data_IF_784917201191
#
_entry.id   IF_784917201191
#
_cell.length_a   1.000
_cell.length_b   1.000
_cell.length_c   1.000
_cell.angle_alpha   90.00
_cell.angle_beta   90.00
_cell.angle_gamma   90.00
#
_symmetry.space_group_name_H-M   'P 1'
#
loop_
_entity.id
_entity.type
_entity.pdbx_description
1 polymer ?
#
# COMPACT_ATOMS: atom_id res chain seq x y z
N UNK A 1 -19.57 -18.76 27.23
CA UNK A 1 -20.39 -17.33 27.06
C UNK A 1 -22.28 -17.38 27.19
N UNK A 2 -22.60 -17.21 28.14
CA UNK A 2 -24.46 -16.84 27.83
C UNK A 2 -24.55 -16.18 27.51
N UNK A 3 -25.80 -15.93 25.90
CA UNK A 3 -26.13 -14.65 25.08
C UNK A 3 -26.87 -14.05 25.91
N UNK A 4 -27.12 -12.81 26.11
CA UNK A 4 -27.95 -11.91 26.86
C UNK A 4 -29.65 -12.16 26.28
N UNK A 5 -30.13 -12.64 27.19
CA UNK A 5 -31.77 -12.83 26.51
C UNK A 5 -31.90 -11.67 26.28
N UNK A 6 -33.01 -11.38 24.85
CA UNK A 6 -33.62 -10.22 24.95
C UNK A 6 -35.07 -10.03 25.30
N UNK A 7 -35.07 -9.17 26.00
CA UNK A 7 -36.71 -9.23 26.77
C UNK A 7 -37.89 -9.45 25.93
N UNK A 8 -39.16 -9.96 26.04
CA UNK A 8 -40.34 -10.33 25.06
C UNK A 8 -40.78 -8.66 24.77
N UNK A 9 -41.15 -8.77 23.80
CA UNK A 9 -41.84 -7.73 23.17
C UNK A 9 -40.52 -6.94 21.92
N UNK A 10 -39.93 -6.83 22.47
CA UNK A 10 -38.45 -5.86 21.42
C UNK A 10 -38.34 -6.87 19.66
N UNK A 11 -39.02 -6.10 18.77
CA UNK A 11 -39.05 -6.85 17.33
C UNK A 11 -37.79 -5.80 17.36
N UNK A 12 -36.44 -7.28 16.94
CA UNK A 12 -35.17 -6.98 16.76
C UNK A 12 -35.79 -7.40 14.84
N UNK A 13 -35.87 -5.90 14.20
CA UNK A 13 -35.81 -5.66 12.80
C UNK A 13 -34.32 -6.12 12.61
N UNK A 14 -33.59 -7.16 12.08
CA UNK A 14 -32.19 -7.50 11.10
C UNK A 14 -31.96 -5.67 10.11
N UNK A 15 -31.31 -5.12 10.75
CA UNK A 15 -31.31 -3.57 9.97
C UNK A 15 -30.54 -3.47 8.42
N UNK A 16 -31.36 -4.79 7.99
CA UNK A 16 -30.96 -4.81 6.15
C UNK A 16 -29.42 -5.64 6.38
N UNK A 17 -29.04 -5.88 5.42
CA UNK A 17 -28.23 -6.84 5.03
C UNK A 17 -27.29 -5.58 4.87
N UNK A 18 -26.65 -4.80 6.17
CA UNK A 18 -25.57 -4.07 5.94
C UNK A 18 -23.82 -4.68 5.39
N UNK A 19 -23.44 -4.83 5.08
CA UNK A 19 -22.18 -4.49 4.57
C UNK A 19 -20.69 -4.12 5.49
N UNK A 20 -21.02 -4.50 6.57
CA UNK A 20 -20.29 -3.65 7.83
C UNK A 20 -18.99 -3.12 7.69
N UNK A 21 -17.93 -4.41 6.52
CA UNK A 21 -17.18 -3.60 5.98
C UNK A 21 -16.77 -2.84 5.22
N UNK A 22 -17.45 -2.64 4.25
CA UNK A 22 -17.51 -1.55 3.41
C UNK A 22 -18.32 -0.12 3.74
N UNK A 23 -19.25 0.02 4.65
CA UNK A 23 -20.02 1.25 5.29
C UNK A 23 -18.62 1.59 6.40
N UNK A 24 -17.69 0.89 6.83
CA UNK A 24 -16.95 1.32 7.95
C UNK A 24 -16.20 2.51 7.86
N UNK A 25 -15.59 3.02 6.99
CA UNK A 25 -15.09 4.39 6.59
C UNK A 25 -15.96 4.93 7.00
N UNK A 26 -16.80 5.14 6.21
CA UNK A 26 -17.77 6.02 6.14
C UNK A 26 -19.35 6.41 7.23
N UNK A 27 -18.87 6.07 8.40
CA UNK A 27 -19.41 5.92 9.58
C UNK A 27 -18.51 6.06 10.23
N UNK A 28 -16.93 6.20 10.36
CA UNK A 28 -16.10 6.19 11.26
C UNK A 28 -16.08 8.24 10.74
N UNK A 29 -15.94 8.43 9.30
CA UNK A 29 -15.81 9.87 8.65
C UNK A 29 -17.38 10.80 9.37
N UNK A 30 -18.49 9.94 9.86
CA UNK A 30 -19.41 10.73 10.26
C UNK A 30 -19.22 10.92 11.52
N UNK A 31 -19.09 9.76 12.23
CA UNK A 31 -18.51 9.99 13.90
C UNK A 31 -17.31 11.45 14.13
N UNK A 32 -16.36 11.25 12.84
CA UNK A 32 -15.11 12.51 12.94
C UNK A 32 -16.00 13.77 12.66
N UNK A 33 -16.72 13.86 12.14
CA UNK A 33 -17.85 15.14 11.69
C UNK A 33 -18.52 15.46 12.74
N UNK A 34 -18.96 14.59 13.64
CA UNK A 34 -19.75 14.90 15.20
C UNK A 34 -18.34 15.18 15.97
N UNK A 35 -17.65 14.25 16.32
CA UNK A 35 -16.57 15.01 16.83
C UNK A 35 -15.70 16.48 16.98
N UNK A 36 -15.33 16.55 15.44
CA UNK A 36 -14.77 18.01 14.88
C UNK A 36 -16.04 18.84 15.82
N UNK A 37 -17.16 18.61 14.89
CA UNK A 37 -18.43 19.73 15.06
C UNK A 37 -18.40 20.27 16.78
N UNK A 38 -18.61 19.01 17.24
CA UNK A 38 -18.49 19.65 18.84
C UNK A 38 -17.25 19.98 19.52
N UNK A 39 -16.24 20.26 19.25
CA UNK A 39 -14.90 20.75 19.81
C UNK A 39 -14.76 22.06 19.23
N UNK A 40 -15.54 22.11 18.06
CA UNK A 40 -15.04 23.78 17.34
C UNK A 40 -16.46 24.49 18.23
N UNK A 41 -17.52 23.91 18.56
CA UNK A 41 -18.87 24.67 19.27
C UNK A 41 -18.23 24.76 20.53
N UNK A 42 -17.59 23.89 21.35
CA UNK A 42 -17.30 24.10 22.40
C UNK A 42 -15.81 25.17 22.96
N UNK A 43 -15.04 24.99 21.69
CA UNK A 43 -13.98 26.35 21.24
C UNK A 43 -14.70 27.64 21.24
N UNK A 44 -15.68 27.82 20.41
CA UNK A 44 -15.78 28.90 20.36
C UNK A 44 -16.58 28.77 21.66
N UNK A 45 -17.39 29.02 21.72
CA UNK A 45 -18.32 29.25 23.50
C UNK A 45 -17.14 29.45 24.05
N UNK A 46 -16.32 28.68 24.79
CA UNK A 46 -14.93 29.02 25.86
C UNK A 46 -14.46 30.12 25.38
N UNK A 47 -14.24 30.79 23.91
CA UNK A 47 -12.88 32.12 23.26
C UNK A 47 -14.52 33.02 23.59
N UNK A 48 -15.76 33.11 23.50
CA UNK A 48 -16.86 34.05 23.30
C UNK A 48 -16.88 34.37 25.22
N UNK A 49 -16.71 33.47 26.20
CA UNK A 49 -16.37 33.71 27.45
C UNK A 49 -15.47 34.28 27.89
N UNK A 50 -14.01 34.29 27.22
CA UNK A 50 -13.02 34.61 27.75
C UNK A 50 -13.11 35.43 27.37
N UNK A 51 -13.23 36.47 26.58
CA UNK A 51 -13.66 37.40 25.67
C UNK A 51 -14.11 39.00 26.57
N UNK A 52 -15.00 38.02 27.60
CA UNK A 52 -15.51 38.91 28.63
C UNK A 52 -14.83 39.07 29.82
N UNK A 53 -13.44 38.56 29.50
CA UNK A 53 -12.57 38.95 30.76
C UNK A 53 -11.60 39.95 30.20
N UNK A 54 -11.36 41.13 30.47
CA UNK A 54 -10.46 41.84 30.09
C UNK A 54 -9.27 40.80 30.11
N UNK A 55 -8.16 41.28 29.42
CA UNK A 55 -6.67 40.60 29.41
C UNK A 55 -6.13 41.19 30.45
N UNK A 56 -5.60 40.33 31.53
CA UNK A 56 -4.41 40.98 32.22
C UNK A 56 -5.11 40.95 33.71
N UNK A 57 -6.45 40.85 34.20
CA UNK A 57 -7.26 41.26 35.22
C UNK A 57 -6.83 40.17 36.22
N UNK A 58 -6.31 40.84 36.78
CA UNK A 58 -6.01 39.71 38.50
C UNK A 58 -6.94 39.46 39.36
N UNK A 59 -7.39 37.89 39.72
CA UNK A 59 -8.49 37.55 40.35
C UNK A 59 -8.15 38.51 42.00
N UNK A 60 -9.35 39.42 42.06
CA UNK A 60 -9.33 39.94 43.55
C UNK A 60 -9.76 39.02 44.59
N UNK A 61 -8.74 38.78 45.58
CA UNK A 61 -8.45 37.79 46.55
C UNK A 61 -8.88 38.09 47.56
N UNK A 62 -10.34 37.53 48.43
CA UNK A 62 -11.21 38.34 49.40
C UNK A 62 -12.07 39.42 49.01
N UNK A 63 -12.08 39.30 47.75
CA UNK A 63 -13.58 40.41 47.63
C UNK A 63 -14.56 39.32 47.19
N UNK A 64 -16.03 40.00 47.37
CA UNK A 64 -17.20 38.91 47.33
C UNK A 64 -17.45 38.23 46.33
N UNK A 65 -16.65 39.22 44.99
CA UNK A 65 -16.88 38.24 43.67
C UNK A 65 -15.52 37.38 42.98
N UNK A 66 -14.93 37.23 43.98
CA UNK A 66 -13.64 36.32 43.78
C UNK A 66 -14.29 35.44 43.25
N UNK A 67 -14.91 34.30 44.08
CA UNK A 67 -15.94 33.17 43.92
C UNK A 67 -16.49 32.97 42.73
N UNK A 68 -16.90 33.96 42.10
CA UNK A 68 -17.90 34.18 41.01
C UNK A 68 -16.97 34.31 39.94
N UNK A 69 -15.32 34.89 39.97
CA UNK A 69 -14.84 35.11 38.69
C UNK A 69 -14.07 33.64 38.88
N UNK A 70 -13.67 33.06 39.73
CA UNK A 70 -12.90 31.57 39.82
C UNK A 70 -13.47 30.64 39.13
N UNK A 71 -15.07 30.80 39.28
CA UNK A 71 -15.85 29.84 38.71
C UNK A 71 -15.96 29.98 37.13
N UNK A 72 -16.25 31.12 36.93
CA UNK A 72 -16.29 31.82 35.51
C UNK A 72 -14.96 31.11 34.62
N UNK A 73 -14.22 31.27 35.31
CA UNK A 73 -12.53 31.09 34.75
C UNK A 73 -12.68 29.58 34.74
N UNK A 74 -12.97 28.74 35.46
CA UNK A 74 -12.65 27.80 35.51
C UNK A 74 -13.89 26.57 34.08
N UNK A 75 -14.79 27.47 34.12
CA UNK A 75 -15.92 26.69 33.22
C UNK A 75 -15.54 26.85 32.00
N UNK A 76 -14.82 28.18 31.85
CA UNK A 76 -14.21 28.43 30.20
C UNK A 76 -12.87 27.53 30.19
N UNK A 77 -12.19 27.00 30.98
CA UNK A 77 -10.65 25.64 30.88
C UNK A 77 -11.53 24.52 30.96
N UNK A 78 -12.29 24.34 31.39
CA UNK A 78 -13.18 23.02 31.61
C UNK A 78 -13.95 22.74 29.65
N UNK A 79 -14.34 24.18 29.62
CA UNK A 79 -14.32 23.87 28.15
C UNK A 79 -13.87 23.40 26.92
N UNK A 80 -12.59 24.23 27.24
CA UNK A 80 -11.37 24.11 26.22
C UNK A 80 -10.58 22.97 26.40
N UNK A 81 -10.68 22.14 27.79
CA UNK A 81 -10.08 20.96 28.15
C UNK A 81 -11.06 20.16 27.26
N UNK A 82 -12.24 20.28 27.08
CA UNK A 82 -13.05 19.38 26.65
C UNK A 82 -13.38 19.65 24.93
N UNK A 83 -13.17 20.91 24.57
CA UNK A 83 -12.95 20.72 23.43
C UNK A 83 -11.72 20.23 22.85
N UNK A 84 -10.66 20.10 23.36
CA UNK A 84 -9.35 19.85 23.12
C UNK A 84 -9.27 18.09 22.97
N UNK A 85 -9.95 17.84 23.90
CA UNK A 85 -10.57 15.95 24.07
C UNK A 85 -11.42 15.54 22.99
N UNK A 86 -12.41 16.53 22.78
CA UNK A 86 -13.22 15.83 20.99
C UNK A 86 -12.69 16.14 19.81
N UNK A 87 -11.19 16.80 19.76
CA UNK A 87 -10.48 17.17 18.68
C UNK A 87 -9.27 16.24 18.73
N UNK A 88 -9.09 15.87 19.58
CA UNK A 88 -8.18 14.60 19.66
C UNK A 88 -8.97 12.90 19.37
N UNK A 89 -10.22 13.02 19.71
CA UNK A 89 -11.12 11.84 19.84
C UNK A 89 -11.48 12.02 17.54
N UNK A 90 -11.66 13.35 17.77
CA UNK A 90 -12.03 12.91 15.75
C UNK A 90 -10.93 13.04 15.28
N UNK A 91 -9.51 13.45 15.11
CA UNK A 91 -8.22 13.08 14.72
C UNK A 91 -8.51 11.39 15.07
N UNK A 92 -8.11 10.72 16.30
CA UNK A 92 -8.09 9.19 15.73
C UNK A 92 -9.47 8.54 15.20
N UNK A 93 -10.30 9.23 15.06
CA UNK A 93 -11.11 8.84 14.21
C UNK A 93 -11.16 9.06 12.84
N UNK A 94 -10.68 10.15 12.37
CA UNK A 94 -9.96 10.60 11.18
C UNK A 94 -8.73 9.29 10.62
N UNK A 95 -8.00 9.38 11.33
CA UNK A 95 -7.03 8.19 11.20
C UNK A 95 -7.30 6.77 10.70
N UNK A 96 -8.53 6.51 11.88
CA UNK A 96 -8.95 5.02 11.68
C UNK A 96 -9.60 4.99 10.37
N UNK A 97 -10.60 5.86 9.65
CA UNK A 97 -11.28 6.06 9.09
C UNK A 97 -10.08 6.16 7.52
N UNK A 98 -9.36 7.13 7.43
CA UNK A 98 -8.15 6.48 6.45
C UNK A 98 -7.67 5.32 6.23
N UNK A 99 -7.32 4.28 7.30
CA UNK A 99 -6.51 3.00 7.14
C UNK A 99 -7.35 2.37 7.04
N UNK A 100 -9.00 2.41 7.42
CA UNK A 100 -10.02 1.82 6.58
C UNK A 100 -10.22 1.80 5.53
N UNK A 101 -10.46 2.53 5.01
CA UNK A 101 -10.64 3.52 3.37
C UNK A 101 -9.50 2.61 2.84
N UNK A 102 -8.08 2.79 3.02
CA UNK A 102 -6.81 2.24 2.83
C UNK A 102 -6.89 1.01 2.38
N UNK A 103 -7.23 0.21 3.58
CA UNK A 103 -7.55 -1.23 3.90
C UNK A 103 -8.36 -2.03 2.76
N UNK A 104 -9.59 -1.29 2.19
CA UNK A 104 -10.67 -2.12 2.16
C UNK A 104 -10.16 -1.36 -0.09
N UNK A 105 -9.32 -0.49 0.06
CA UNK A 105 -8.96 -0.12 -1.38
C UNK A 105 -7.59 -1.18 -1.70
N UNK A 106 -6.87 -1.74 -0.90
CA UNK A 106 -5.76 -2.91 -1.05
C UNK A 106 -6.69 -4.20 -1.13
N UNK A 107 -7.62 -4.35 -0.66
CA UNK A 107 -8.37 -5.50 -0.60
C UNK A 107 -8.86 -5.90 -1.67
N UNK A 108 -9.31 -4.82 -2.91
CA UNK A 108 -9.97 -5.10 -4.12
C UNK A 108 -8.73 -4.55 -5.50
N UNK A 109 -6.96 -4.61 -4.58
CA UNK A 109 -6.40 -4.50 -5.53
C UNK A 109 -6.17 -6.11 -6.31
N UNK A 110 -6.39 -5.85 -7.66
CA UNK A 110 -6.59 -7.47 -8.41
C UNK A 110 -4.97 -8.00 -8.33
N UNK A 111 -3.93 -7.99 -7.85
CA UNK A 111 -2.92 -8.65 -7.36
C UNK A 111 -3.13 -9.44 -5.79
N UNK A 112 -3.90 -8.39 -4.80
CA UNK A 112 -3.93 -9.25 -4.02
C UNK A 112 -5.71 -9.85 -3.97
N UNK A 113 -6.08 -9.84 -5.09
CA UNK A 113 -7.30 -10.86 -4.81
C UNK A 113 -6.82 -12.28 -5.41
N UNK A 114 -5.99 -11.60 -6.62
CA UNK A 114 -5.03 -12.93 -7.28
C UNK A 114 -4.81 -14.22 -6.09
N UNK A 115 -3.93 -13.49 -5.17
CA UNK A 115 -2.92 -14.04 -4.11
C UNK A 115 -4.28 -15.01 -3.50
N UNK A 116 -5.26 -14.26 -3.09
CA UNK A 116 -6.21 -15.25 -2.27
C UNK A 116 -6.98 -16.13 -2.99
N UNK A 117 -6.97 -15.83 -4.35
CA UNK A 117 -7.42 -17.46 -4.86
C UNK A 117 -6.31 -18.15 -5.09
N UNK A 118 -5.62 -18.08 -5.13
CA UNK A 118 -4.30 -18.79 -4.89
C UNK A 118 -4.26 -19.82 -3.83
N UNK A 119 -4.42 -19.43 -2.94
CA UNK A 119 -4.43 -19.68 -1.47
C UNK A 119 -5.66 -20.63 -1.61
N UNK A 120 -7.12 -20.10 -1.53
CA UNK A 120 -8.35 -20.68 -1.49
C UNK A 120 -7.78 -22.38 -2.50
N UNK A 121 -7.01 -22.10 -3.64
CA UNK A 121 -6.37 -23.25 -4.29
C UNK A 121 -5.89 -24.06 -3.83
N UNK A 122 -4.93 -23.92 -3.36
CA UNK A 122 -3.91 -24.62 -2.57
C UNK A 122 -4.94 -25.39 -0.91
N UNK A 123 -5.67 -24.25 -0.47
CA UNK A 123 -6.75 -25.01 1.07
C UNK A 123 -7.24 -26.46 0.15
N UNK A 124 -7.73 -26.82 -1.31
CA UNK A 124 -8.76 -27.23 -1.68
C UNK A 124 -7.63 -28.70 -1.94
N UNK A 125 -6.39 -28.65 -2.80
CA UNK A 125 -5.26 -29.63 -2.57
C UNK A 125 -5.24 -29.85 -1.37
N UNK A 126 -5.17 -29.13 -0.18
CA UNK A 126 -4.82 -29.47 1.06
C UNK A 126 -6.10 -30.23 1.58
N UNK A 127 -7.11 -30.15 1.37
CA UNK A 127 -8.33 -30.95 1.72
C UNK A 127 -8.06 -32.66 0.70
N UNK A 128 -7.54 -32.25 -0.09
CA UNK A 128 -7.64 -33.45 -1.06
C UNK A 128 -6.94 -34.31 -0.81
N UNK A 129 -5.41 -33.77 -0.31
CA UNK A 129 -4.37 -34.52 0.09
C UNK A 129 -5.15 -35.23 1.68
N UNK A 130 -5.30 -34.34 2.67
CA UNK A 130 -5.78 -34.75 3.85
C UNK A 130 -6.87 -36.44 3.30
N UNK A 131 -7.66 -36.48 2.79
CA UNK A 131 -8.82 -37.39 2.35
C UNK A 131 -7.74 -38.54 1.91
N UNK A 132 -6.81 -38.11 1.16
CA UNK A 132 -6.11 -38.96 0.08
C UNK A 132 -4.97 -39.81 1.48
N UNK A 133 -4.79 -39.28 2.53
CA UNK A 133 -3.88 -39.80 3.29
C UNK A 133 -4.91 -40.59 4.28
N UNK A 134 -5.95 -40.37 4.97
CA UNK A 134 -6.85 -40.76 5.30
C UNK A 134 -7.33 -42.13 4.52
N UNK A 135 -7.64 -42.06 3.47
CA UNK A 135 -7.74 -43.40 2.93
C UNK A 135 -6.68 -44.07 2.73
N UNK A 136 -6.05 -43.84 2.29
CA UNK A 136 -4.76 -44.31 2.35
C UNK A 136 -4.55 -45.61 3.64
N UNK A 137 -4.61 -44.94 4.63
CA UNK A 137 -3.97 -44.79 6.22
C UNK A 137 -4.94 -46.13 6.80
N UNK A 138 -6.37 -45.79 6.37
CA UNK A 138 -7.57 -46.63 7.03
C UNK A 138 -7.98 -48.08 6.26
N UNK A 139 -7.72 -47.40 4.74
CA UNK A 139 -7.50 -48.79 3.61
C UNK A 139 -6.84 -49.62 4.12
N UNK A 140 -5.70 -49.64 4.77
CA UNK A 140 -5.09 -50.59 5.28
C UNK A 140 -5.92 -52.14 6.34
N UNK A 141 -6.70 -51.56 6.99
CA UNK A 141 -7.39 -51.79 8.34
C UNK A 141 -8.73 -52.48 7.36
N UNK A 142 -9.13 -52.05 5.92
CA UNK A 142 -9.96 -52.56 5.27
C UNK A 142 -10.18 -53.85 4.93
N UNK A 143 -8.76 -54.08 4.52
CA UNK A 143 -7.88 -55.50 3.87
C UNK A 143 -7.70 -56.29 4.46
N UNK A 144 -7.18 -55.99 6.15
CA UNK A 144 -6.46 -56.99 6.78
C UNK A 144 -6.65 -56.88 8.06
N UNK A 145 -7.62 -56.13 8.66
CA UNK A 145 -7.97 -55.50 10.15
C UNK A 145 -9.24 -56.84 10.14
N UNK A 146 -9.68 -57.09 11.67
CA UNK A 146 -10.82 -57.74 11.60
C UNK A 146 -12.59 -56.76 11.35
N UNK A 147 -13.74 -57.91 11.84
CA UNK A 147 -14.85 -56.91 11.04
C UNK A 147 -14.82 -55.36 11.57
N UNK A 148 -15.02 -55.70 12.99
CA UNK A 148 -15.14 -54.32 13.79
C UNK A 148 -14.07 -53.22 13.37
N UNK A 149 -12.53 -53.49 13.33
CA UNK A 149 -11.81 -52.72 12.60
C UNK A 149 -12.25 -52.39 11.40
N UNK A 150 -12.63 -53.03 10.46
CA UNK A 150 -12.86 -52.59 9.34
C UNK A 150 -13.97 -51.68 9.02
N UNK A 151 -15.33 -52.02 10.05
CA UNK A 151 -16.66 -50.88 10.08
C UNK A 151 -16.47 -49.53 10.78
N UNK A 152 -15.18 -49.96 11.66
CA UNK A 152 -14.78 -48.48 12.22
C UNK A 152 -13.98 -47.37 11.25
N UNK A 153 -13.01 -48.05 10.58
CA UNK A 153 -12.22 -47.43 9.37
C UNK A 153 -13.27 -47.32 8.13
N UNK A 154 -14.00 -48.15 7.84
CA UNK A 154 -14.92 -47.44 6.58
C UNK A 154 -15.80 -46.28 7.31
N UNK A 155 -16.42 -46.38 8.40
CA UNK A 155 -17.10 -45.16 9.11
C UNK A 155 -16.04 -44.12 8.90
N UNK A 156 -14.96 -43.86 9.04
CA UNK A 156 -13.92 -42.63 9.60
C UNK A 156 -13.84 -42.14 8.29
N UNK A 157 -14.02 -43.08 7.11
CA UNK A 157 -13.58 -42.60 6.09
C UNK A 157 -14.21 -41.76 5.31
N UNK A 158 -16.06 -42.26 5.47
CA UNK A 158 -17.08 -42.02 5.21
C UNK A 158 -17.29 -40.08 5.68
N UNK A 159 -17.30 -40.59 6.77
CA UNK A 159 -17.03 -39.45 7.29
C UNK A 159 -15.98 -38.05 7.07
N UNK A 160 -14.92 -38.75 6.91
CA UNK A 160 -14.02 -37.77 6.28
C UNK A 160 -13.95 -37.08 5.01
N UNK A 161 -14.96 -38.34 4.20
CA UNK A 161 -15.32 -37.69 2.46
C UNK A 161 -16.19 -37.08 2.66
N UNK A 162 -17.44 -37.27 3.22
CA UNK A 162 -18.32 -35.60 3.53
C UNK A 162 -17.92 -34.47 3.94
N UNK A 163 -17.49 -34.67 4.81
CA UNK A 163 -16.70 -33.26 5.38
C UNK A 163 -15.62 -32.80 4.42
N UNK A 164 -14.55 -33.67 3.47
CA UNK A 164 -13.79 -32.96 2.65
C UNK A 164 -14.39 -32.27 1.58
N UNK A 165 -16.08 -33.39 1.11
CA UNK A 165 -16.92 -32.70 0.20
C UNK A 165 -17.08 -31.20 0.66
N UNK A 166 -18.12 -31.46 1.98
CA UNK A 166 -18.54 -30.26 2.34
C UNK A 166 -17.81 -28.93 2.09
N UNK A 167 -16.15 -28.80 2.47
CA UNK A 167 -15.49 -27.97 2.75
C UNK A 167 -15.03 -27.64 1.67
N UNK A 168 -14.48 -28.73 0.29
CA UNK A 168 -14.07 -28.10 -1.10
C UNK A 168 -15.32 -27.65 -1.77
N UNK A 169 -16.21 -27.93 -1.68
CA UNK A 169 -17.86 -26.57 -2.15
C UNK A 169 -17.74 -25.55 -1.59
N UNK A 170 -17.62 -25.66 0.06
CA UNK A 170 -17.38 -24.39 0.27
C UNK A 170 -15.78 -23.76 -0.40
N UNK A 171 -15.01 -23.93 -0.20
CA UNK A 171 -14.08 -23.38 -1.13
C UNK A 171 -14.08 -22.88 -2.33
N UNK A 172 -14.90 -24.06 -3.38
CA UNK A 172 -15.18 -24.00 -4.71
C UNK A 172 -15.90 -22.19 -4.68
N UNK A 173 -16.71 -22.12 -3.95
CA UNK A 173 -17.77 -21.03 -3.91
C UNK A 173 -17.57 -19.80 -3.61
N UNK A 174 -15.93 -19.71 -2.69
CA UNK A 174 -15.07 -18.57 -2.29
C UNK A 174 -14.35 -18.24 -3.32
N UNK A 175 -13.73 -19.08 -4.16
CA UNK A 175 -13.08 -18.85 -5.50
C UNK A 175 -13.86 -18.56 -6.84
N UNK A 176 -15.18 -19.04 -6.54
CA UNK A 176 -15.85 -18.28 -7.12
C UNK A 176 -16.60 -16.79 -7.44
N UNK A 177 -16.25 -16.48 -6.42
CA UNK A 177 -17.01 -15.21 -5.64
C UNK A 177 -16.04 -14.34 -5.60
N UNK A 178 -14.61 -14.58 -5.26
CA UNK A 178 -13.36 -14.39 -5.42
C UNK A 178 -13.21 -14.16 -7.23
N UNK A 179 -13.24 -14.70 -8.10
CA UNK A 179 -13.37 -14.61 -9.76
C UNK A 179 -13.99 -13.04 -10.27
N UNK A 180 -15.50 -13.73 -9.65
CA UNK A 180 -16.32 -12.59 -9.81
C UNK A 180 -15.96 -11.14 -9.50
N UNK A 181 -15.15 -11.03 -8.35
CA UNK A 181 -15.12 -10.17 -7.91
C UNK A 181 -13.43 -9.29 -8.58
N UNK A 182 -12.94 -10.33 -9.35
CA UNK A 182 -12.13 -9.71 -9.72
C UNK A 182 -12.13 -9.22 -11.15
N UNK A 183 -13.12 -10.37 -11.91
CA UNK A 183 -13.60 -9.92 -13.11
C UNK A 183 -14.34 -8.44 -13.04
N UNK A 184 -15.07 -8.03 -11.72
CA UNK A 184 -15.64 -6.81 -11.91
C UNK A 184 -14.82 -5.24 -11.92
N UNK A 185 -13.72 -6.00 -10.84
CA UNK A 185 -12.36 -4.73 -11.28
C UNK A 185 -11.09 -4.76 -12.48
N UNK A 186 -11.64 -5.75 -13.61
CA UNK A 186 -10.75 -5.86 -14.45
C UNK A 186 -10.30 -6.59 -15.04
N UNK A 187 -10.04 -7.58 -14.09
CA UNK A 187 -9.42 -8.53 -14.33
C UNK A 187 -7.59 -8.13 -14.01
N UNK A 188 -6.60 -9.59 -13.58
CA UNK A 188 -5.72 -9.02 -13.89
C UNK A 188 -4.83 -8.26 -14.75
N UNK A 189 -3.76 -7.10 -14.30
CA UNK A 189 -3.40 -6.24 -15.17
C UNK A 189 -2.58 -6.97 -16.35
N UNK A 190 -1.75 -8.27 -15.69
CA UNK A 190 -1.18 -9.14 -16.72
C UNK A 190 -1.94 -9.07 -17.87
N UNK A 191 -3.47 -9.40 -18.26
CA UNK A 191 -4.02 -9.91 -19.23
C UNK A 191 -4.47 -8.74 -20.13
N UNK A 192 -4.04 -7.88 -19.62
CA UNK A 192 -4.37 -6.19 -20.06
C UNK A 192 -3.23 -5.74 -20.49
N UNK A 193 -2.27 -5.94 -20.17
CA UNK A 193 -0.72 -5.70 -20.83
C UNK A 193 -0.36 -6.50 -22.22
N UNK A 194 -0.44 -5.72 -23.68
CA UNK A 194 -0.41 -6.27 -24.83
C UNK A 194 1.37 -5.84 -24.47
N UNK A 195 1.91 -6.94 -23.74
CA UNK A 195 3.81 -7.13 -23.89
C UNK A 195 4.42 -8.11 -24.48
N UNK A 196 5.28 -7.44 -25.39
CA UNK A 196 6.29 -8.32 -26.18
C UNK A 196 7.77 -8.21 -25.75
N UNK A 197 8.26 -9.31 -26.69
CA UNK A 197 9.44 -9.55 -26.08
C UNK A 197 10.65 -8.31 -27.58
N UNK A 198 11.08 -7.22 -26.47
CA UNK A 198 11.77 -6.25 -27.14
C UNK A 198 11.30 -5.57 -27.22
N UNK A 199 10.02 -5.25 -25.86
CA UNK A 199 9.46 -3.89 -25.45
C UNK A 199 10.42 -3.10 -24.94
N UNK A 200 10.07 -1.76 -24.40
CA UNK A 200 10.91 -0.83 -23.85
C UNK A 200 9.84 -0.22 -22.58
N UNK A 201 10.34 -0.59 -21.64
CA UNK A 201 9.60 0.69 -20.65
C UNK A 201 10.27 0.89 -19.53
N UNK A 202 9.75 2.27 -18.68
CA UNK A 202 10.54 3.19 -17.88
C UNK A 202 10.03 2.26 -16.70
N UNK A 203 11.41 1.60 -15.98
CA UNK A 203 10.79 1.39 -14.33
C UNK A 203 11.85 1.57 -13.81
N UNK A 204 12.20 1.92 -12.25
CA UNK A 204 13.33 2.01 -11.22
C UNK A 204 14.63 0.83 -11.60
N UNK A 205 15.68 0.92 -11.53
CA UNK A 205 16.54 2.02 -11.87
C UNK A 205 16.56 3.10 -13.39
N UNK A 206 16.14 2.47 -14.42
CA UNK A 206 16.16 3.06 -15.78
C UNK A 206 15.06 2.72 -16.64
N UNK A 207 15.59 2.67 -17.85
CA UNK A 207 15.25 2.20 -19.40
C UNK A 207 15.58 0.77 -19.66
N UNK A 208 14.14 -0.24 -19.33
CA UNK A 208 14.10 -1.52 -19.61
C UNK A 208 13.54 -2.23 -20.46
N UNK A 209 14.23 -2.59 -20.95
CA UNK A 209 13.92 -3.91 -22.18
C UNK A 209 13.49 -5.28 -22.32
N UNK A 210 12.22 -5.51 -22.11
CA UNK A 210 11.58 -7.11 -22.14
C UNK A 210 12.31 -8.27 -22.93
N UNK A 211 13.12 -8.81 -22.38
CA UNK A 211 13.91 -10.16 -22.83
C UNK A 211 12.92 -11.56 -22.79
N UNK A 212 12.34 -11.25 -21.87
CA UNK A 212 11.58 -13.06 -21.60
C UNK A 212 10.54 -12.41 -20.83
N UNK A 213 9.34 -13.12 -21.12
CA UNK A 213 7.37 -12.81 -20.57
C UNK A 213 7.48 -14.22 -19.76
N UNK A 214 7.21 -14.05 -18.38
CA UNK A 214 6.78 -15.04 -17.74
C UNK A 214 5.02 -14.70 -17.60
N UNK A 215 4.29 -15.74 -17.01
CA UNK A 215 3.09 -15.50 -16.50
C UNK A 215 2.80 -14.81 -15.26
N UNK A 216 4.00 -14.41 -13.96
CA UNK A 216 4.43 -13.39 -13.47
C UNK A 216 5.44 -12.58 -12.84
N UNK A 217 6.01 -12.66 -14.06
CA UNK A 217 7.35 -12.26 -13.91
C UNK A 217 7.87 -11.73 -15.52
N UNK A 218 8.57 -10.73 -15.24
CA UNK A 218 9.33 -10.54 -16.51
C UNK A 218 10.93 -10.39 -16.33
N UNK A 219 11.81 -10.78 -17.11
CA UNK A 219 13.07 -10.64 -17.96
C UNK A 219 13.64 -9.49 -18.53
N UNK A 220 13.96 -8.27 -17.77
CA UNK A 220 14.45 -7.16 -18.74
C UNK A 220 15.82 -7.02 -18.53
N UNK A 221 16.43 -6.50 -19.58
CA UNK A 221 17.90 -5.79 -19.26
C UNK A 221 17.64 -4.74 -19.42
N UNK A 222 17.61 -3.89 -18.08
CA UNK A 222 18.21 -2.86 -17.42
C UNK A 222 19.40 -1.98 -18.43
N UNK A 223 18.86 -0.99 -18.96
CA UNK A 223 20.11 0.16 -19.32
C UNK A 223 20.33 1.04 -18.61
N UNK A 224 21.32 0.51 -17.71
CA UNK A 224 21.52 1.99 -16.53
C UNK A 224 22.97 1.33 -16.70
N UNK A 225 23.70 3.05 -15.69
CA UNK A 225 25.28 1.94 -15.47
C UNK A 225 25.78 0.56 -15.39
N UNK A 226 25.11 -0.10 -15.44
CA UNK A 226 25.65 -1.54 -14.99
C UNK A 226 25.22 -2.50 -16.05
N UNK A 227 24.48 -2.47 -16.43
CA UNK A 227 23.90 -2.91 -17.94
C UNK A 227 23.28 -4.65 -17.27
N UNK A 228 22.57 -4.47 -16.25
CA UNK A 228 21.90 -5.76 -15.07
C UNK A 228 20.77 -6.42 -15.85
N UNK A 229 21.17 -7.83 -15.93
CA UNK A 229 19.43 -8.31 -16.04
C UNK A 229 19.09 -8.33 -15.05
N UNK A 230 17.76 -8.37 -14.79
CA UNK A 230 16.64 -8.58 -13.69
C UNK A 230 15.48 -9.58 -14.17
N UNK A 231 14.78 -9.55 -13.20
CA UNK A 231 13.20 -9.89 -12.45
C UNK A 231 12.33 -9.41 -12.20
N UNK A 232 11.38 -8.57 -13.11
CA UNK A 232 10.54 -7.61 -12.17
C UNK A 232 9.15 -8.60 -12.27
N UNK A 233 8.62 -8.58 -11.16
CA UNK A 233 7.22 -8.86 -11.17
C UNK A 233 6.27 -7.89 -12.44
N UNK A 234 5.48 -8.74 -12.93
CA UNK A 234 4.69 -7.92 -14.23
C UNK A 234 3.71 -7.09 -13.32
N UNK A 235 3.29 -7.29 -12.42
CA UNK A 235 2.46 -5.92 -11.25
C UNK A 235 3.32 -4.73 -11.40
N UNK A 236 4.17 -4.68 -11.72
CA UNK A 236 5.02 -3.30 -11.56
C UNK A 236 5.04 -2.23 -13.19
N UNK A 237 4.55 -3.14 -14.02
CA UNK A 237 4.58 -2.99 -15.35
C UNK A 237 2.99 -2.03 -15.49
N UNK A 238 2.71 -1.03 -15.60
CA UNK A 238 1.34 -0.29 -15.41
C UNK A 238 0.73 -0.04 -16.96
N UNK A 239 -0.38 -0.06 -17.27
CA UNK A 239 -0.28 0.64 -18.81
C UNK A 239 -0.09 1.65 -18.65
N UNK A 240 0.68 2.43 -20.11
CA UNK A 240 1.37 3.51 -20.36
C UNK A 240 2.73 3.97 -19.49
N UNK A 241 3.03 2.77 -19.11
CA UNK A 241 4.42 2.65 -18.60
C UNK A 241 6.06 1.85 -20.07
N UNK A 242 5.10 1.30 -21.21
CA UNK A 242 5.32 0.82 -22.70
C UNK A 242 5.97 2.11 -22.85
N UNK A 243 6.95 2.79 -23.28
CA UNK A 243 7.95 2.98 -24.48
C UNK A 243 8.02 3.76 -25.36
N UNK A 244 8.41 2.27 -25.80
CA UNK A 244 8.54 1.55 -27.05
C UNK A 244 8.33 0.41 -27.91
N UNK A 245 7.52 0.22 -28.70
CA UNK A 245 7.54 -1.23 -29.08
C UNK A 245 8.69 -2.11 -29.91
N UNK A 246 8.64 -3.10 -29.86
CA UNK A 246 9.34 -3.88 -30.24
C UNK A 246 9.46 -4.11 -32.10
N UNK A 247 7.99 -3.71 -32.67
CA UNK A 247 7.63 -3.35 -34.05
C UNK A 247 8.14 -1.89 -34.54
N UNK A 248 8.58 -1.27 -33.75
CA UNK A 248 9.14 0.51 -34.08
C UNK A 248 10.15 0.17 -34.85
N UNK A 249 10.56 -0.71 -34.03
CA UNK A 249 12.22 -0.89 -34.58
C UNK A 249 13.54 -0.36 -34.58
N UNK A 250 13.08 0.84 -33.39
CA UNK A 250 13.93 2.10 -32.97
C UNK A 250 15.01 1.34 -32.54
N UNK A 251 16.13 2.14 -32.84
CA UNK A 251 17.61 2.20 -32.03
C UNK A 251 17.57 2.29 -30.37
N UNK A 252 18.32 2.23 -29.71
CA UNK A 252 18.14 3.07 -28.52
C UNK A 252 18.89 3.94 -28.39
N UNK A 253 19.59 4.95 -29.15
CA UNK A 253 19.94 6.20 -29.46
C UNK A 253 18.97 7.56 -29.72
N UNK A 254 17.57 6.68 -30.67
CA UNK A 254 16.45 6.98 -31.29
C UNK A 254 15.20 7.29 -29.88
N UNK A 255 15.31 5.94 -28.91
CA UNK A 255 14.73 6.27 -28.10
C UNK A 255 15.01 7.17 -27.02
N UNK A 256 16.56 7.02 -26.77
CA UNK A 256 17.13 7.92 -25.53
C UNK A 256 17.02 9.35 -26.27
N UNK A 257 17.02 9.80 -27.54
CA UNK A 257 16.40 11.12 -28.07
C UNK A 257 14.80 11.73 -27.72
N UNK A 258 13.92 10.60 -28.26
CA UNK A 258 12.68 10.45 -28.31
C UNK A 258 12.17 10.94 -27.00
N UNK A 259 12.69 10.37 -25.61
CA UNK A 259 11.74 9.81 -24.32
C UNK A 259 12.57 10.46 -23.46
N UNK A 260 13.52 11.20 -23.55
CA UNK A 260 14.45 12.19 -22.91
C UNK A 260 15.22 12.29 -21.75
N UNK A 261 16.02 11.46 -21.13
CA UNK A 261 16.92 11.69 -19.88
C UNK A 261 16.18 10.88 -18.60
N UNK A 262 14.94 10.14 -18.82
CA UNK A 262 14.41 8.84 -18.19
C UNK A 262 15.55 8.16 -17.70
N UNK A 263 16.69 7.89 -18.62
CA UNK A 263 18.05 7.56 -18.48
C UNK A 263 18.67 8.83 -17.90
N UNK A 264 18.69 8.35 -16.44
CA UNK A 264 20.23 8.53 -15.55
C UNK A 264 19.99 10.00 -14.48
N UNK A 265 20.10 9.66 -13.66
CA UNK A 265 20.40 10.35 -12.49
C UNK A 265 21.97 9.28 -12.79
N UNK A 266 23.22 10.01 -13.35
CA UNK A 266 24.09 8.99 -13.49
C UNK A 266 24.81 9.17 -15.71
N UNK A 267 24.91 10.32 -16.01
CA UNK A 267 25.93 10.24 -17.11
C UNK A 267 26.25 8.98 -17.51
N UNK A 268 25.64 8.74 -19.13
CA UNK A 268 25.83 8.36 -20.01
C UNK A 268 27.00 8.69 -20.78
N UNK A 269 28.15 8.90 -20.45
CA UNK A 269 29.15 8.92 -21.90
C UNK A 269 29.63 7.45 -22.27
N UNK A 270 29.49 7.83 -23.84
CA UNK A 270 29.97 6.82 -24.60
C UNK A 270 31.06 6.88 -24.42
N UNK A 271 31.90 5.47 -23.58
CA UNK A 271 33.42 5.00 -24.00
C UNK A 271 33.84 4.92 -25.34
N UNK A 272 33.48 5.34 -26.06
CA UNK A 272 34.55 5.65 -27.34
C UNK A 272 35.87 5.34 -27.08
N UNK A 273 36.09 3.90 -27.09
CA UNK A 273 37.19 3.69 -26.43
C UNK A 273 38.37 4.35 -27.16
N UNK A 274 38.96 5.46 -27.74
CA UNK A 274 40.17 5.96 -28.17
C UNK A 274 40.92 6.22 -27.35
N UNK A 275 41.47 5.49 -26.72
CA UNK A 275 42.25 5.77 -25.51
C UNK A 275 43.46 6.90 -25.77
N UNK A 276 43.19 7.81 -25.44
CA UNK A 276 44.38 8.95 -25.18
C UNK A 276 45.74 8.18 -24.95
N UNK A 277 46.99 8.58 -25.22
CA UNK A 277 48.43 8.15 -24.70
C UNK A 277 48.30 8.71 -23.20
N UNK A 278 49.30 8.17 -22.71
CA UNK A 278 49.65 8.81 -21.19
C UNK A 278 50.16 9.89 -21.37
N UNK A 279 50.72 10.54 -22.51
CA UNK A 279 51.24 12.13 -23.28
C UNK A 279 50.05 12.68 -22.86
N UNK A 280 49.18 12.43 -23.81
CA UNK A 280 48.11 13.33 -24.26
C UNK A 280 47.61 13.46 -22.78
N UNK A 281 46.86 12.46 -21.98
CA UNK A 281 46.54 12.69 -20.39
C UNK A 281 46.74 13.54 -19.92
N UNK A 282 48.56 13.65 -19.68
CA UNK A 282 49.10 14.45 -19.13
C UNK A 282 49.21 15.86 -19.43
N UNK A 283 49.24 16.58 -20.93
CA UNK A 283 49.46 17.29 -21.10
C UNK A 283 47.76 17.72 -21.13
N UNK A 284 46.25 17.35 -20.98
CA UNK A 284 45.57 17.58 -20.87
C UNK A 284 45.24 18.12 -19.07
N UNK A 285 45.67 17.86 -18.39
CA UNK A 285 45.84 17.65 -17.11
C UNK A 285 46.16 19.28 -17.19
N UNK A 286 48.00 19.69 -17.36
CA UNK A 286 48.61 20.39 -17.55
C UNK A 286 48.18 21.68 -17.54
N UNK A 287 46.92 21.76 -18.73
CA UNK A 287 46.26 22.26 -19.45
C UNK A 287 44.78 22.98 -18.08
N UNK A 288 44.56 22.14 -17.62
CA UNK A 288 42.91 22.14 -17.01
C UNK A 288 43.87 23.29 -15.74
N UNK A 289 44.99 22.74 -15.18
CA UNK A 289 45.39 23.09 -14.30
C UNK A 289 46.17 25.07 -14.01
N UNK A 290 46.44 24.76 -15.66
CA UNK A 290 46.81 26.65 -15.91
C UNK A 290 45.12 27.40 -15.82
N UNK A 291 44.43 26.38 -16.94
CA UNK A 291 43.16 27.22 -16.58
C UNK A 291 42.48 27.90 -15.27
N UNK A 292 43.07 26.47 -13.99
CA UNK A 292 42.34 26.85 -12.81
C UNK A 292 43.20 28.15 -12.18
N UNK A 293 44.44 28.01 -12.47
CA UNK A 293 45.03 28.61 -11.92
C UNK A 293 44.83 30.60 -12.49
N UNK A 294 44.33 30.19 -13.72
CA UNK A 294 44.30 31.31 -13.87
C UNK A 294 42.90 32.18 -13.50
N UNK A 295 41.96 31.20 -13.35
CA UNK A 295 40.84 31.68 -12.85
C UNK A 295 40.43 32.07 -11.73
N UNK A 296 41.55 31.99 -10.79
CA UNK A 296 41.89 31.56 -9.53
C UNK A 296 42.55 33.14 -9.12
N UNK A 297 43.33 33.37 -10.20
CA UNK A 297 43.86 34.94 -10.04
C UNK A 297 42.94 36.17 -10.68
N UNK A 298 42.37 35.40 -11.41
CA UNK A 298 41.27 37.13 -11.41
C UNK A 298 40.27 36.63 -10.81
N UNK A 299 39.84 36.02 -9.77
CA UNK A 299 38.79 35.76 -8.82
C UNK A 299 39.36 36.79 -7.60
N UNK A 300 40.42 36.40 -7.07
CA UNK A 300 41.37 37.05 -5.99
C UNK A 300 41.91 38.90 -6.50
N UNK A 301 41.75 38.81 -7.87
CA UNK A 301 41.99 40.22 -8.16
C UNK A 301 40.53 40.98 -8.52
N UNK A 302 39.58 39.88 -8.51
CA UNK A 302 38.30 40.66 -8.35
C UNK A 302 37.64 40.93 -6.95
N UNK A 303 37.98 39.90 -5.64
CA UNK A 303 37.62 40.10 -4.48
C UNK A 303 38.53 41.36 -3.48
N UNK A 304 39.94 41.43 -4.10
CA UNK A 304 40.41 42.77 -3.89
C UNK A 304 39.84 44.08 -4.47
N UNK A 305 39.06 44.08 -5.75
CA UNK A 305 38.81 45.63 -5.66
C UNK A 305 37.16 45.61 -5.08
N UNK A 306 36.52 44.62 -4.83
CA UNK A 306 35.58 44.88 -3.91
C UNK A 306 35.66 45.04 -2.48
N UNK A 307 37.15 44.83 -2.42
CA UNK A 307 37.25 45.36 -0.50
C UNK A 307 38.45 46.39 -0.52
N UNK A 308 38.79 47.25 -1.57
CA UNK A 308 39.49 48.56 -1.45
C UNK A 308 38.92 49.47 -2.28
#
# INVERSE_FOLDING_TARGET
>A
MRGAVVPAGVIVTDGGTCEYAAERPDRLAAATERHAGEANQLWERSDKMAEAIPLGQPILVGHYSEHRDRNYRKRIQNMTIKSIEESRTAQDLADKARSSAYAQKKRMDPGVIARRIQKLQADVVSTTNHLTHVIQFEGWYLVKGTEEQKAASLKKINDTKAWSAAKIAELEADIAREQATLASVGGLPFDSLDLHVGDFFAAWPGLCEITRINKKTVSVHAHNRYNERRTLDITKIKPGHIIARASEGLTMEEIHTRYGAYTMNTTYRHRTTETLTPEEAEQARRETQVKLQQEIATREEQVMREKG
#
